data_IF_816695520822
#
_entry.id   IF_816695520822
#
_cell.length_a   1.000
_cell.length_b   1.000
_cell.length_c   1.000
_cell.angle_alpha   90.00
_cell.angle_beta   90.00
_cell.angle_gamma   90.00
#
_symmetry.space_group_name_H-M   'P 1'
#
loop_
_entity.id
_entity.type
_entity.pdbx_description
1 polymer ?
#
# COMPACT_ATOMS: atom_id res chain seq x y z
N UNK A 1 -67.82 -29.27 -24.55
CA UNK A 1 -67.85 -30.23 -22.54
C UNK A 1 -66.49 -29.98 -22.33
N UNK A 2 -66.24 -29.43 -21.34
CA UNK A 2 -65.00 -28.92 -20.82
C UNK A 2 -65.13 -29.19 -19.66
N UNK A 3 -64.88 -30.56 -18.59
CA UNK A 3 -64.65 -30.01 -16.92
C UNK A 3 -63.57 -30.88 -16.68
N UNK A 4 -62.57 -31.04 -16.19
CA UNK A 4 -61.78 -30.85 -14.64
C UNK A 4 -61.71 -32.20 -13.64
N UNK A 5 -60.80 -32.76 -13.28
CA UNK A 5 -60.67 -33.20 -12.10
C UNK A 5 -58.97 -33.08 -11.78
N UNK A 6 -58.69 -32.43 -11.03
CA UNK A 6 -56.90 -32.61 -10.63
C UNK A 6 -57.33 -33.92 -9.78
N UNK A 7 -55.94 -34.69 -9.22
CA UNK A 7 -55.70 -35.68 -8.23
C UNK A 7 -54.11 -35.49 -7.63
N UNK A 8 -53.95 -34.80 -6.63
CA UNK A 8 -53.78 -34.99 -5.58
C UNK A 8 -52.85 -36.06 -5.41
N UNK A 9 -51.50 -35.96 -4.75
CA UNK A 9 -50.49 -37.12 -4.02
C UNK A 9 -49.93 -35.81 -3.58
N UNK A 10 -49.62 -36.05 -2.07
CA UNK A 10 -49.41 -35.50 -0.67
C UNK A 10 -47.79 -34.95 -0.84
N UNK A 11 -48.11 -33.49 -0.08
CA UNK A 11 -46.81 -33.28 0.20
C UNK A 11 -46.64 -34.20 1.84
N UNK A 12 -45.17 -34.72 1.87
CA UNK A 12 -44.86 -34.96 3.25
C UNK A 12 -43.52 -34.05 3.55
N UNK A 13 -43.80 -32.92 4.49
CA UNK A 13 -42.51 -32.31 5.01
C UNK A 13 -41.68 -32.99 5.70
N UNK A 14 -40.56 -33.22 5.19
CA UNK A 14 -39.12 -33.37 6.11
C UNK A 14 -38.60 -32.12 6.05
N UNK A 15 -38.50 -31.51 7.68
CA UNK A 15 -37.69 -30.57 7.82
C UNK A 15 -36.40 -31.42 8.17
N UNK A 16 -35.68 -31.40 7.26
CA UNK A 16 -33.95 -31.26 7.14
C UNK A 16 -33.69 -29.90 7.68
N UNK A 17 -33.56 -30.00 9.24
CA UNK A 17 -32.75 -28.54 10.20
C UNK A 17 -31.18 -28.91 9.66
N UNK A 18 -31.39 -27.96 8.55
CA UNK A 18 -30.01 -27.79 8.64
C UNK A 18 -29.08 -26.80 9.55
N UNK A 19 -28.49 -28.06 10.41
CA UNK A 19 -27.46 -27.94 11.20
C UNK A 19 -26.42 -27.04 10.45
N UNK A 20 -26.51 -25.71 10.75
CA UNK A 20 -25.69 -24.71 10.13
C UNK A 20 -24.50 -25.00 11.57
N UNK A 21 -23.69 -26.24 11.85
CA UNK A 21 -22.57 -25.93 12.91
C UNK A 21 -21.79 -24.48 12.57
N UNK A 22 -22.15 -23.63 13.03
CA UNK A 22 -21.64 -22.57 12.99
C UNK A 22 -20.15 -23.09 13.93
N UNK A 23 -19.19 -22.97 13.83
CA UNK A 23 -18.32 -23.45 14.45
C UNK A 23 -17.73 -22.79 15.44
N UNK A 24 -18.17 -22.84 16.55
CA UNK A 24 -17.92 -22.06 17.60
C UNK A 24 -16.64 -21.30 17.85
N UNK A 25 -16.66 -20.00 17.62
CA UNK A 25 -14.98 -19.53 17.46
C UNK A 25 -14.55 -20.10 18.84
N UNK A 26 -13.00 -20.29 18.79
CA UNK A 26 -12.07 -20.39 19.83
C UNK A 26 -11.90 -19.08 20.82
N UNK A 27 -12.26 -19.13 22.31
CA UNK A 27 -12.12 -18.35 23.12
C UNK A 27 -10.85 -18.50 23.96
N UNK A 28 -10.48 -17.24 23.46
CA UNK A 28 -8.81 -17.20 24.69
C UNK A 28 -9.07 -16.15 25.27
N UNK A 29 -8.62 -15.74 26.60
CA UNK A 29 -8.29 -14.90 27.13
C UNK A 29 -7.18 -13.98 27.18
N UNK A 30 -6.88 -12.25 27.49
CA UNK A 30 -5.67 -11.67 27.33
C UNK A 30 -4.30 -12.62 28.11
N UNK A 31 -4.96 -12.96 28.99
CA UNK A 31 -3.93 -13.41 30.02
C UNK A 31 -3.05 -14.63 29.26
N UNK A 32 -4.08 -15.41 28.70
CA UNK A 32 -3.60 -16.71 27.59
C UNK A 32 -3.01 -16.18 26.77
N UNK A 33 -3.36 -14.71 26.01
CA UNK A 33 -2.48 -14.12 24.76
C UNK A 33 -1.19 -14.17 25.21
N UNK A 34 -0.52 -13.67 26.25
CA UNK A 34 0.44 -13.41 26.76
C UNK A 34 1.54 -14.29 26.72
N UNK A 35 1.20 -15.69 26.93
CA UNK A 35 2.01 -16.79 26.57
C UNK A 35 2.73 -17.10 25.76
N UNK A 36 2.30 -16.20 24.64
CA UNK A 36 2.84 -16.56 22.93
C UNK A 36 3.54 -14.83 22.89
N UNK A 37 3.40 -14.19 23.85
CA UNK A 37 4.68 -12.98 23.28
C UNK A 37 6.42 -13.16 23.11
N UNK A 38 6.98 -12.83 22.26
CA UNK A 38 8.26 -13.09 22.04
C UNK A 38 8.86 -12.41 21.11
N UNK A 39 9.74 -12.67 20.53
CA UNK A 39 10.69 -12.37 19.17
C UNK A 39 11.08 -13.97 18.83
N UNK A 40 10.70 -13.87 17.64
CA UNK A 40 10.76 -15.37 16.86
C UNK A 40 11.51 -15.42 15.77
N UNK A 41 12.28 -15.96 15.07
CA UNK A 41 12.60 -16.59 13.69
C UNK A 41 11.67 -15.63 12.94
N UNK A 42 12.26 -15.15 11.59
CA UNK A 42 11.13 -14.70 10.60
C UNK A 42 12.30 -14.56 9.34
N UNK A 43 12.34 -16.20 8.40
CA UNK A 43 12.96 -16.01 7.24
C UNK A 43 14.08 -16.18 7.87
N UNK A 44 15.48 -16.06 7.10
CA UNK A 44 16.91 -15.76 7.21
C UNK A 44 17.52 -14.89 8.07
N UNK A 45 17.17 -13.31 8.30
CA UNK A 45 17.48 -12.41 8.96
C UNK A 45 16.64 -11.68 9.36
N UNK A 46 15.47 -11.63 9.31
CA UNK A 46 14.33 -10.91 9.75
C UNK A 46 13.41 -11.56 11.47
N UNK A 47 13.26 -10.75 12.16
CA UNK A 47 12.57 -11.49 13.34
C UNK A 47 11.42 -11.02 13.25
N UNK A 48 10.33 -12.04 14.02
CA UNK A 48 8.73 -11.37 14.49
C UNK A 48 9.01 -11.00 15.87
N UNK A 49 8.14 -10.17 15.88
CA UNK A 49 8.13 -9.98 17.30
C UNK A 49 6.19 -10.64 17.31
N UNK A 50 5.80 -11.34 18.82
CA UNK A 50 4.13 -11.57 18.62
C UNK A 50 3.83 -10.86 19.91
N UNK A 51 2.84 -9.83 20.03
CA UNK A 51 2.62 -9.26 20.58
C UNK A 51 1.08 -9.73 21.32
N UNK A 52 0.37 -10.11 22.56
CA UNK A 52 -0.94 -9.68 22.42
C UNK A 52 -1.89 -8.70 22.86
N UNK A 53 -2.51 -8.46 21.79
CA UNK A 53 -3.92 -7.11 22.02
C UNK A 53 -4.47 -7.01 23.30
N UNK A 54 -4.38 -6.00 24.05
CA UNK A 54 -5.38 -5.98 25.22
C UNK A 54 -6.68 -5.35 24.64
N UNK A 55 -6.76 -4.84 23.41
CA UNK A 55 -7.95 -4.49 22.79
C UNK A 55 -9.39 -5.08 21.90
N UNK A 56 -9.00 -6.24 21.34
CA UNK A 56 -9.01 -7.07 20.50
C UNK A 56 -8.94 -8.86 20.43
N UNK A 57 -8.70 -8.98 21.97
CA UNK A 57 -8.63 -10.12 22.23
C UNK A 57 -8.02 -11.01 21.24
N UNK A 58 -6.49 -10.63 20.39
CA UNK A 58 -5.90 -11.43 19.28
C UNK A 58 -4.55 -11.23 19.78
N UNK A 59 -3.73 -11.47 18.89
CA UNK A 59 -2.44 -11.86 19.20
C UNK A 59 -1.98 -10.69 17.34
N UNK A 60 -0.82 -10.18 17.65
CA UNK A 60 -0.58 -9.59 16.34
C UNK A 60 1.14 -9.75 16.24
N UNK A 61 1.17 -9.89 14.96
CA UNK A 61 2.44 -10.07 14.41
C UNK A 61 3.22 -9.38 14.16
N UNK A 62 4.25 -8.33 14.46
CA UNK A 62 4.84 -7.39 14.01
C UNK A 62 6.40 -7.80 13.09
N UNK A 63 6.32 -7.55 12.06
CA UNK A 63 7.42 -7.32 11.01
C UNK A 63 7.98 -6.18 10.62
N UNK A 64 9.23 -5.67 10.95
CA UNK A 64 9.71 -4.41 10.89
C UNK A 64 8.34 -3.07 11.58
N UNK A 65 8.36 -2.81 10.59
CA UNK A 65 7.47 -1.49 10.63
C UNK A 65 5.41 -2.42 10.79
N UNK A 66 5.25 -3.20 10.44
CA UNK A 66 4.15 -3.57 9.75
C UNK A 66 3.70 -4.54 10.47
N UNK A 67 2.09 -3.94 10.90
CA UNK A 67 1.36 -4.75 12.42
C UNK A 67 0.39 -5.67 11.48
N UNK A 68 0.25 -7.30 11.93
CA UNK A 68 -1.12 -8.10 11.55
C UNK A 68 -1.52 -9.29 12.10
N UNK A 69 -2.65 -9.13 11.84
CA UNK A 69 -3.50 -9.59 13.23
C UNK A 69 -3.28 -11.22 13.19
N UNK A 70 -3.18 -11.65 14.07
CA UNK A 70 -3.60 -13.26 14.43
C UNK A 70 -4.73 -13.63 15.11
N UNK A 71 -5.64 -14.20 14.74
CA UNK A 71 -6.91 -14.84 15.54
C UNK A 71 -6.95 -16.38 15.49
N UNK A 72 -7.24 -16.56 17.38
CA UNK A 72 -7.13 -17.77 17.52
C UNK A 72 -8.18 -18.34 17.13
N UNK A 73 -7.60 -19.99 16.46
CA UNK A 73 -9.12 -20.54 15.98
C UNK A 73 -8.90 -22.47 16.43
N UNK A 74 -7.97 -22.33 17.41
CA UNK A 74 -7.49 -23.56 18.05
C UNK A 74 -6.86 -23.00 19.19
N UNK A 75 -6.23 -24.04 20.27
CA UNK A 75 -4.94 -24.61 21.52
C UNK A 75 -4.31 -24.34 20.58
N UNK A 76 -3.18 -23.31 20.78
CA UNK A 76 -1.63 -22.68 19.64
C UNK A 76 -1.87 -23.01 18.35
N UNK A 77 -3.29 -22.54 17.89
CA UNK A 77 -3.47 -22.04 16.66
C UNK A 77 -3.42 -21.08 16.60
N UNK A 78 -3.36 -20.52 15.53
CA UNK A 78 -4.13 -18.99 15.00
C UNK A 78 -4.01 -18.76 13.36
N UNK A 79 -4.69 -18.10 13.07
CA UNK A 79 -4.80 -17.80 11.81
C UNK A 79 -4.41 -16.10 10.95
N UNK A 80 -3.55 -16.45 10.33
CA UNK A 80 -3.37 -14.47 9.79
C UNK A 80 -4.68 -14.16 9.02
N UNK A 81 -4.54 -13.07 8.36
CA UNK A 81 -5.62 -12.34 7.72
C UNK A 81 -6.06 -13.08 6.20
N UNK A 82 -5.05 -13.89 5.55
CA UNK A 82 -5.30 -15.10 4.53
C UNK A 82 -5.94 -16.32 4.91
N UNK A 83 -6.06 -16.25 6.45
CA UNK A 83 -6.54 -17.71 6.91
C UNK A 83 -5.50 -18.81 6.68
N UNK A 84 -4.27 -18.21 6.47
CA UNK A 84 -2.96 -19.53 7.17
C UNK A 84 -3.12 -19.81 8.01
N UNK A 85 -2.78 -20.95 8.59
CA UNK A 85 -2.24 -21.72 9.86
C UNK A 85 -1.26 -21.29 10.45
N UNK A 86 -1.44 -20.49 11.63
CA UNK A 86 0.37 -20.69 12.57
C UNK A 86 0.01 -21.20 13.41
N UNK A 87 0.76 -22.46 13.73
CA UNK A 87 0.60 -23.57 15.11
C UNK A 87 2.29 -23.30 15.74
N UNK A 88 1.74 -22.51 16.98
CA UNK A 88 2.67 -22.41 17.96
C UNK A 88 2.91 -23.93 18.26
N UNK A 89 4.40 -23.88 18.55
CA UNK A 89 4.88 -25.11 19.52
C UNK A 89 4.93 -24.81 20.91
N UNK A 90 5.25 -25.84 21.74
CA UNK A 90 5.28 -26.36 22.72
C UNK A 90 6.95 -27.36 22.81
N UNK A 91 7.30 -27.24 24.11
CA UNK A 91 8.04 -28.15 25.39
C UNK A 91 7.40 -28.84 26.23
N UNK A 92 8.10 -29.97 26.27
CA UNK A 92 7.40 -31.22 27.71
C UNK A 92 7.27 -30.30 29.07
N UNK A 93 7.37 -29.08 28.88
CA UNK A 93 7.00 -28.48 30.18
C UNK A 93 6.28 -27.45 29.63
N UNK A 94 5.65 -27.45 28.99
CA UNK A 94 4.18 -26.23 28.20
C UNK A 94 4.49 -25.09 27.68
N UNK A 95 6.28 -25.01 27.72
CA UNK A 95 6.44 -23.49 27.40
C UNK A 95 6.45 -23.49 25.72
N UNK A 96 6.15 -22.43 25.37
CA UNK A 96 6.29 -21.86 24.26
C UNK A 96 7.67 -21.75 23.55
N UNK A 97 8.04 -22.39 22.40
CA UNK A 97 8.93 -22.57 22.06
C UNK A 97 9.43 -21.98 20.40
N UNK A 98 8.73 -21.99 19.91
CA UNK A 98 8.81 -21.33 18.37
C UNK A 98 7.20 -21.69 18.08
N UNK A 99 6.63 -21.48 16.81
CA UNK A 99 6.00 -21.75 15.87
C UNK A 99 6.21 -22.44 14.25
N UNK A 100 5.19 -22.94 13.83
CA UNK A 100 5.35 -23.42 12.34
C UNK A 100 4.10 -22.55 11.56
N UNK A 101 4.47 -22.11 10.13
CA UNK A 101 3.85 -21.86 8.78
C UNK A 101 4.33 -22.62 7.66
N UNK A 102 2.83 -23.04 7.24
CA UNK A 102 3.11 -23.91 6.27
C UNK A 102 4.47 -25.27 6.45
N UNK A 103 5.36 -24.85 5.70
CA UNK A 103 6.60 -25.57 5.78
C UNK A 103 7.39 -25.50 6.32
N UNK A 104 7.88 -23.93 7.14
CA UNK A 104 8.81 -23.37 7.86
C UNK A 104 8.68 -23.35 9.67
N UNK A 105 9.10 -23.86 10.34
CA UNK A 105 9.61 -24.26 11.93
C UNK A 105 10.61 -22.67 12.27
N UNK A 106 9.80 -21.82 12.95
CA UNK A 106 10.71 -20.97 13.31
C UNK A 106 10.58 -20.53 14.86
N UNK A 107 11.76 -20.62 15.41
CA UNK A 107 12.13 -20.91 16.79
C UNK A 107 11.89 -19.24 17.91
N UNK A 108 11.60 -19.64 18.90
CA UNK A 108 11.64 -18.60 19.71
C UNK A 108 12.90 -18.37 20.06
N UNK A 109 13.22 -16.87 20.12
CA UNK A 109 14.15 -16.27 20.39
C UNK A 109 14.21 -15.83 21.68
N UNK A 110 13.18 -14.57 22.04
CA UNK A 110 13.38 -14.39 23.77
C UNK A 110 11.73 -14.41 23.72
N UNK A 111 11.15 -14.34 25.41
CA UNK A 111 10.10 -13.93 26.13
C UNK A 111 9.84 -12.54 26.47
N UNK A 112 11.10 -11.59 26.40
CA UNK A 112 11.56 -10.81 27.18
C UNK A 112 11.65 -9.73 26.20
N UNK A 113 10.16 -9.38 26.31
CA UNK A 113 9.54 -8.10 25.18
C UNK A 113 8.78 -6.84 26.11
N UNK A 114 8.75 -6.03 25.61
CA UNK A 114 7.98 -4.76 26.61
C UNK A 114 7.47 -4.29 24.45
N UNK A 115 6.04 -3.81 25.23
CA UNK A 115 5.62 -3.24 23.94
C UNK A 115 5.21 -1.67 24.48
N UNK A 116 5.06 -0.83 23.97
CA UNK A 116 4.56 0.43 23.90
C UNK A 116 3.06 0.30 24.06
N UNK A 117 2.85 0.66 25.14
CA UNK A 117 0.89 0.95 25.19
C UNK A 117 0.35 2.14 24.04
N UNK A 118 0.99 3.00 23.63
CA UNK A 118 0.76 3.75 22.03
C UNK A 118 0.20 3.12 21.25
N UNK A 119 0.94 1.30 21.14
CA UNK A 119 0.68 0.84 20.00
C UNK A 119 -0.64 0.37 19.52
N UNK A 120 -1.34 0.53 20.65
CA UNK A 120 -2.77 -0.14 20.81
C UNK A 120 -4.10 0.78 20.63
N UNK A 121 -3.67 1.66 20.92
CA UNK A 121 -4.60 3.36 21.32
C UNK A 121 -4.48 4.24 20.22
N UNK A 122 -5.27 4.32 19.05
CA UNK A 122 -4.82 6.07 18.58
C UNK A 122 -4.57 7.05 19.04
N UNK A 123 -5.05 6.89 20.10
CA UNK A 123 -4.43 8.69 21.29
C UNK A 123 -4.09 8.26 22.78
N UNK A 124 -3.11 7.97 22.75
CA UNK A 124 -2.83 7.28 24.48
C UNK A 124 -4.14 7.95 25.22
N UNK A 125 -4.20 8.17 26.21
CA UNK A 125 -4.95 8.37 27.56
C UNK A 125 -6.13 9.29 26.76
N UNK A 126 -6.85 9.07 25.85
CA UNK A 126 -7.85 9.16 25.33
C UNK A 126 -9.38 8.61 25.79
N UNK A 127 -10.20 8.92 27.07
CA UNK A 127 -11.53 8.79 26.61
C UNK A 127 -12.21 8.38 25.43
N UNK A 128 -12.24 7.03 25.01
CA UNK A 128 -12.80 7.14 23.61
C UNK A 128 -14.71 7.27 23.99
N UNK A 129 -15.40 7.52 24.97
CA UNK A 129 -16.73 7.18 24.74
C UNK A 129 -16.69 9.00 24.93
N UNK A 130 -15.93 10.12 25.55
CA UNK A 130 -15.99 11.31 25.85
C UNK A 130 -14.91 12.31 24.76
N UNK A 131 -13.90 11.83 24.39
CA UNK A 131 -12.96 12.52 23.16
C UNK A 131 -13.68 13.51 22.39
N UNK A 132 -13.36 14.55 22.03
CA UNK A 132 -13.81 15.30 21.10
C UNK A 132 -12.64 15.94 20.52
N UNK A 133 -12.29 15.60 19.13
CA UNK A 133 -11.28 16.39 18.58
C UNK A 133 -11.68 17.84 18.40
N UNK A 134 -10.91 18.70 18.57
CA UNK A 134 -11.10 20.53 17.89
C UNK A 134 -10.09 20.64 17.06
N UNK A 135 -10.44 20.53 15.75
CA UNK A 135 -9.46 21.20 14.98
C UNK A 135 -8.33 22.20 15.47
N UNK A 136 -6.70 22.23 15.05
CA UNK A 136 -5.92 23.18 15.06
C UNK A 136 -5.01 22.88 13.92
N UNK A 137 -4.50 24.38 13.68
CA UNK A 137 -4.09 24.74 12.57
C UNK A 137 -2.60 24.11 12.57
N UNK A 138 -1.66 22.98 11.54
CA UNK A 138 -0.99 22.49 11.18
C UNK A 138 0.47 22.87 11.60
N UNK A 139 1.38 22.84 12.43
CA UNK A 139 2.34 23.24 12.76
C UNK A 139 3.52 24.15 11.69
N UNK A 140 4.36 25.01 11.76
CA UNK A 140 4.84 24.90 10.64
C UNK A 140 6.29 24.22 11.11
N UNK A 141 7.15 23.96 10.20
CA UNK A 141 8.18 23.25 10.14
C UNK A 141 9.54 23.95 8.92
N UNK A 142 11.13 23.74 8.97
CA UNK A 142 11.58 24.16 7.84
C UNK A 142 11.55 22.96 7.10
N UNK A 143 10.66 22.32 6.67
CA UNK A 143 10.26 21.50 5.84
C UNK A 143 9.45 21.57 4.05
N UNK A 144 9.37 23.13 3.95
CA UNK A 144 8.83 23.96 3.01
C UNK A 144 7.43 23.78 2.53
N UNK A 145 6.94 22.91 3.43
CA UNK A 145 5.39 22.47 3.18
C UNK A 145 5.04 24.18 4.24
N UNK A 146 3.97 25.23 3.21
CA UNK A 146 3.14 26.01 4.45
C UNK A 146 2.22 25.72 4.95
N UNK A 147 2.35 25.88 6.69
CA UNK A 147 0.91 25.68 7.03
C UNK A 147 -0.42 26.40 7.04
N UNK A 148 -1.54 26.30 7.06
CA UNK A 148 -2.10 27.25 6.62
C UNK A 148 -3.83 26.66 7.68
N UNK A 149 -4.59 27.64 7.55
CA UNK A 149 -5.93 27.23 8.17
C UNK A 149 -6.95 26.55 7.34
N UNK A 150 -7.54 25.59 7.80
CA UNK A 150 -8.52 24.60 7.12
C UNK A 150 -9.64 25.82 6.82
N UNK A 151 -9.82 26.44 7.48
CA UNK A 151 -11.46 27.19 7.69
C UNK A 151 -11.26 28.51 6.55
N UNK A 152 -9.86 28.79 6.53
CA UNK A 152 -9.59 29.72 5.46
C UNK A 152 -9.32 29.39 4.18
N UNK A 153 -9.39 28.33 3.68
CA UNK A 153 -9.13 27.67 2.58
C UNK A 153 -10.89 27.20 2.37
N UNK A 154 -11.41 27.12 3.14
CA UNK A 154 -13.31 26.81 3.06
C UNK A 154 -13.40 25.73 3.21
N UNK A 155 -12.53 24.88 4.16
CA UNK A 155 -13.22 23.54 4.42
C UNK A 155 -13.71 23.66 6.01
N UNK A 156 -14.95 23.01 5.79
CA UNK A 156 -15.50 22.67 6.83
C UNK A 156 -15.07 21.20 7.93
N UNK A 157 -14.48 22.68 9.10
CA UNK A 157 -13.67 21.68 9.83
C UNK A 157 -14.30 20.60 10.93
N UNK A 158 -15.63 21.03 11.27
CA UNK A 158 -17.03 20.01 11.60
C UNK A 158 -17.01 18.55 11.20
N UNK A 159 -16.69 18.31 9.94
CA UNK A 159 -16.46 17.08 9.24
C UNK A 159 -15.45 16.46 9.59
N UNK A 160 -14.26 17.44 9.50
CA UNK A 160 -13.44 16.75 9.94
C UNK A 160 -12.90 16.13 11.27
N UNK A 161 -13.47 17.21 12.14
CA UNK A 161 -13.72 16.74 13.56
C UNK A 161 -14.16 15.50 13.77
N UNK A 162 -15.62 14.97 13.00
CA UNK A 162 -16.12 13.88 12.78
C UNK A 162 -15.17 12.92 12.69
N UNK A 163 -14.66 12.75 11.31
CA UNK A 163 -13.36 12.10 11.08
C UNK A 163 -12.97 11.21 12.14
N UNK A 164 -12.04 12.47 12.75
CA UNK A 164 -11.07 12.43 14.00
C UNK A 164 -11.78 11.71 15.10
N UNK A 165 -13.10 12.16 15.51
CA UNK A 165 -13.55 11.47 16.77
C UNK A 165 -13.68 9.70 16.44
N UNK A 166 -14.36 9.39 14.98
CA UNK A 166 -14.05 8.28 14.52
C UNK A 166 -13.02 6.99 14.46
N UNK A 167 -12.21 7.74 13.96
CA UNK A 167 -10.75 7.14 14.18
C UNK A 167 -10.23 6.80 15.40
N UNK A 168 -10.09 8.03 16.06
CA UNK A 168 -9.78 7.61 17.67
C UNK A 168 -11.25 6.69 18.41
N UNK A 169 -12.21 6.77 18.31
CA UNK A 169 -12.97 5.67 18.76
C UNK A 169 -13.50 4.28 18.41
N UNK A 170 -11.77 4.01 17.11
CA UNK A 170 -12.03 2.70 16.86
C UNK A 170 -12.89 2.32 15.82
N UNK A 171 -13.54 2.97 15.15
CA UNK A 171 -14.07 2.79 13.72
C UNK A 171 -13.63 2.83 12.24
N UNK A 172 -12.29 3.38 12.27
CA UNK A 172 -11.64 3.33 11.51
C UNK A 172 -9.56 2.65 11.74
N UNK A 173 -9.73 1.60 12.26
CA UNK A 173 -8.05 1.23 12.56
C UNK A 173 -7.39 1.29 12.07
N UNK A 174 -6.08 1.14 12.17
CA UNK A 174 -4.88 1.23 11.97
C UNK A 174 -4.84 1.98 10.63
N UNK A 175 -5.41 3.56 11.21
CA UNK A 175 -4.73 4.63 10.35
C UNK A 175 -3.77 5.55 11.11
N UNK A 176 -2.92 5.43 10.23
CA UNK A 176 -1.17 5.49 11.13
C UNK A 176 -0.74 7.31 10.98
N UNK A 177 -1.91 8.15 9.69
CA UNK A 177 -1.55 10.00 10.07
C UNK A 177 -2.58 10.00 8.56
N UNK A 178 -3.16 11.15 8.82
CA UNK A 178 -3.86 12.22 8.11
C UNK A 178 -3.66 13.34 7.53
N UNK A 179 -2.98 13.73 6.34
CA UNK A 179 -2.45 14.79 5.94
C UNK A 179 -3.60 15.52 4.82
N UNK A 180 -3.78 16.87 4.75
CA UNK A 180 -4.54 17.01 4.18
C UNK A 180 -3.92 18.48 3.49
N UNK A 181 -3.66 18.43 1.61
CA UNK A 181 -3.13 20.36 1.81
C UNK A 181 -4.34 20.74 0.36
N UNK A 182 -4.21 21.78 0.41
CA UNK A 182 -5.45 22.58 -0.06
C UNK A 182 -4.75 23.87 -0.31
N UNK A 183 -4.95 24.41 -1.41
CA UNK A 183 -4.35 25.85 -1.72
C UNK A 183 -3.09 25.94 -2.08
N UNK A 184 -2.04 24.62 -1.84
CA UNK A 184 -0.94 24.48 -1.78
C UNK A 184 -0.52 24.73 -0.49
N UNK A 185 -1.46 24.91 0.66
CA UNK A 185 -0.87 24.81 2.44
C UNK A 185 -1.24 23.52 2.90
N UNK A 186 -0.29 23.09 3.81
CA UNK A 186 -1.13 22.18 4.77
C UNK A 186 -1.80 22.72 5.96
N UNK A 187 -3.04 22.16 5.37
CA UNK A 187 -4.33 22.10 6.15
C UNK A 187 -4.91 21.64 7.76
N UNK A 188 -4.50 20.65 7.33
CA UNK A 188 -4.69 19.29 8.34
C UNK A 188 -3.41 18.42 8.40
N UNK A 189 -3.14 18.19 9.60
CA UNK A 189 -1.98 17.23 10.00
C UNK A 189 -2.76 16.27 11.47
N UNK A 190 -2.77 14.85 11.44
CA UNK A 190 -2.71 14.29 12.25
C UNK A 190 -2.56 12.74 12.11
N UNK A 191 -1.69 12.42 13.84
CA UNK A 191 -1.17 10.69 13.78
C UNK A 191 -1.32 10.33 15.17
N UNK A 192 -1.54 8.99 14.81
CA UNK A 192 -2.08 8.24 15.88
C UNK A 192 -1.49 6.76 16.14
N UNK A 193 -1.46 6.33 17.28
CA UNK A 193 -0.86 5.44 17.74
C UNK A 193 0.50 5.45 18.31
N UNK A 194 1.34 4.73 17.73
CA UNK A 194 2.81 5.39 18.09
C UNK A 194 3.47 6.13 17.10
N UNK A 195 2.89 5.98 15.77
CA UNK A 195 3.32 7.34 15.27
C UNK A 195 3.26 8.57 15.37
N UNK A 196 4.05 9.07 14.39
CA UNK A 196 4.35 10.74 14.19
C UNK A 196 4.57 11.44 12.82
N UNK A 197 4.91 12.39 12.67
CA UNK A 197 6.03 13.19 11.70
C UNK A 197 6.90 12.07 10.76
N UNK A 198 7.70 12.03 12.33
CA UNK A 198 9.42 11.45 11.97
C UNK A 198 9.26 9.81 11.83
N UNK A 199 7.99 9.32 11.46
CA UNK A 199 7.81 7.77 11.69
C UNK A 199 8.29 7.65 9.94
N UNK A 200 8.95 6.95 9.73
CA UNK A 200 9.17 6.02 8.33
C UNK A 200 7.92 5.04 8.21
N UNK A 201 6.82 5.31 7.18
CA UNK A 201 6.12 4.42 6.50
C UNK A 201 6.82 3.60 5.36
N UNK A 202 6.00 2.15 5.23
CA UNK A 202 7.42 1.71 4.02
C UNK A 202 5.43 1.68 2.73
N UNK A 203 6.15 2.19 1.88
CA UNK A 203 4.95 2.81 0.75
C UNK A 203 4.57 1.98 0.00
N UNK A 204 4.72 0.42 0.17
CA UNK A 204 4.33 -0.75 -0.52
C UNK A 204 4.05 0.03 -2.07
N UNK A 205 3.50 -0.36 -2.49
CA UNK A 205 3.18 0.17 -4.59
C UNK A 205 2.88 1.36 -4.26
N UNK A 206 2.92 2.16 -3.64
CA UNK A 206 2.96 3.47 -3.53
C UNK A 206 4.28 4.26 -4.07
N UNK A 207 5.41 3.14 -4.04
CA UNK A 207 6.42 3.15 -4.42
C UNK A 207 6.44 4.02 -5.81
N UNK A 208 5.86 2.76 -6.85
CA UNK A 208 5.73 3.14 -8.44
C UNK A 208 5.61 3.94 -8.72
N UNK A 209 4.73 5.10 -8.65
CA UNK A 209 4.73 6.51 -8.74
C UNK A 209 5.83 7.25 -8.94
N UNK A 210 6.53 7.03 -7.74
CA UNK A 210 7.83 7.48 -7.56
C UNK A 210 9.19 7.42 -8.64
N UNK A 211 8.52 5.83 -8.98
CA UNK A 211 9.75 5.93 -9.90
C UNK A 211 9.33 6.26 -11.36
N UNK A 212 7.80 6.45 -11.52
CA UNK A 212 7.46 6.85 -12.86
C UNK A 212 7.99 8.23 -12.68
N UNK A 213 8.33 8.92 -11.71
CA UNK A 213 8.78 10.35 -11.86
C UNK A 213 10.08 10.49 -12.12
N UNK A 214 11.09 9.41 -12.07
CA UNK A 214 12.32 9.11 -12.30
C UNK A 214 12.68 8.90 -13.34
N UNK A 215 11.78 8.40 -14.10
CA UNK A 215 11.63 8.04 -15.25
C UNK A 215 11.60 9.57 -16.16
N UNK A 216 11.09 10.24 -16.08
CA UNK A 216 10.40 11.23 -16.46
C UNK A 216 11.59 12.17 -16.63
N UNK A 217 12.20 12.36 -15.21
CA UNK A 217 13.81 13.15 -15.33
C UNK A 217 14.78 12.61 -15.24
N UNK A 218 14.93 11.32 -15.94
CA UNK A 218 15.62 10.66 -16.80
C UNK A 218 15.66 10.67 -17.88
N UNK A 219 14.48 10.82 -18.64
CA UNK A 219 14.51 11.21 -20.12
C UNK A 219 14.36 12.44 -20.26
N UNK A 220 13.74 13.72 -19.31
CA UNK A 220 14.25 14.74 -19.58
C UNK A 220 15.74 15.76 -19.61
N UNK A 221 16.76 15.15 -18.87
CA UNK A 221 18.43 14.87 -19.00
C UNK A 221 18.60 14.20 -19.40
N UNK A 222 17.99 13.49 -21.00
CA UNK A 222 18.57 12.48 -21.83
C UNK A 222 19.33 11.49 -21.31
N UNK A 223 19.19 10.71 -20.20
CA UNK A 223 19.96 9.80 -19.88
C UNK A 223 19.03 8.32 -20.45
N UNK A 224 17.90 8.52 -20.53
CA UNK A 224 17.10 7.67 -21.87
C UNK A 224 16.74 8.71 -23.13
N UNK A 225 16.07 8.22 -24.51
CA UNK A 225 16.21 8.90 -25.04
C UNK A 225 14.92 9.38 -25.17
N UNK A 226 13.80 8.32 -24.96
CA UNK A 226 12.46 8.48 -24.90
C UNK A 226 11.85 7.02 -24.65
N UNK A 227 10.67 7.23 -23.68
CA UNK A 227 9.60 6.56 -23.52
C UNK A 227 9.32 5.59 -24.72
N UNK A 228 9.61 5.55 -25.93
CA UNK A 228 9.38 4.48 -26.69
C UNK A 228 10.76 3.64 -27.16
N UNK A 229 11.81 3.77 -26.30
CA UNK A 229 13.33 3.21 -26.44
C UNK A 229 12.55 1.39 -25.87
N UNK A 230 13.44 0.77 -26.53
CA UNK A 230 12.97 -0.74 -26.35
C UNK A 230 13.80 -1.35 -24.92
N UNK A 231 13.08 -1.51 -24.43
CA UNK A 231 13.37 -2.34 -22.74
C UNK A 231 14.59 -3.00 -23.02
N UNK A 232 14.25 -4.72 -23.83
CA UNK A 232 15.31 -5.59 -24.11
C UNK A 232 16.83 -4.90 -24.53
N UNK A 233 16.91 -3.93 -24.94
CA UNK A 233 18.26 -2.97 -25.29
C UNK A 233 18.94 -2.46 -23.90
N UNK A 234 18.16 -2.83 -23.35
CA UNK A 234 18.82 -2.13 -21.90
C UNK A 234 19.71 -2.95 -21.41
N UNK A 235 19.52 -4.69 -22.04
CA UNK A 235 19.71 -5.82 -21.03
C UNK A 235 20.61 -6.81 -21.82
N UNK A 236 21.67 -6.13 -22.44
CA UNK A 236 22.42 -6.59 -23.87
C UNK A 236 23.25 -8.53 -23.08
N UNK A 237 23.40 -7.86 -22.17
CA UNK A 237 23.98 -8.88 -21.14
C UNK A 237 23.17 -10.45 -20.91
N UNK A 238 21.98 -10.19 -20.73
CA UNK A 238 20.69 -11.16 -21.17
C UNK A 238 20.33 -12.22 -22.10
N UNK A 239 20.75 -13.41 -21.61
CA UNK A 239 19.98 -14.20 -22.85
C UNK A 239 18.74 -14.86 -21.78
N UNK A 240 17.90 -14.04 -22.85
CA UNK A 240 16.49 -14.15 -22.37
C UNK A 240 15.69 -15.92 -23.04
N UNK A 241 14.81 -16.60 -22.16
CA UNK A 241 14.57 -18.09 -22.36
C UNK A 241 13.34 -18.03 -23.17
N UNK A 242 12.47 -16.70 -23.39
CA UNK A 242 11.62 -16.58 -23.96
C UNK A 242 11.60 -14.94 -25.07
N UNK A 243 13.10 -14.81 -25.73
CA UNK A 243 13.13 -13.89 -26.42
C UNK A 243 12.87 -13.73 -27.78
N UNK A 244 11.36 -13.59 -27.81
CA UNK A 244 10.45 -13.93 -29.14
C UNK A 244 10.77 -12.21 -29.89
N UNK A 245 10.38 -11.96 -31.64
CA UNK A 245 10.39 -10.87 -31.34
C UNK A 245 9.41 -9.59 -31.28
N UNK A 246 8.60 -10.19 -30.79
CA UNK A 246 7.22 -9.56 -30.00
C UNK A 246 8.09 -8.79 -28.81
N UNK A 247 8.79 -9.82 -27.98
CA UNK A 247 9.39 -9.52 -26.62
C UNK A 247 10.32 -8.11 -26.97
N UNK A 248 10.79 -8.44 -27.85
CA UNK A 248 12.18 -7.01 -28.03
C UNK A 248 11.30 -5.79 -28.87
N UNK A 249 9.86 -5.57 -28.70
CA UNK A 249 9.13 -4.37 -29.25
C UNK A 249 9.09 -3.85 -27.82
N UNK A 250 8.85 -4.61 -26.81
CA UNK A 250 8.18 -3.83 -25.60
C UNK A 250 8.60 -2.22 -25.11
N UNK A 251 8.70 -1.17 -25.14
CA UNK A 251 8.62 -0.08 -24.84
C UNK A 251 9.03 0.41 -23.05
N UNK A 252 9.48 1.66 -23.22
CA UNK A 252 9.59 2.03 -21.69
C UNK A 252 8.29 2.29 -21.47
N UNK A 253 7.79 2.54 -22.41
CA UNK A 253 5.83 3.41 -22.01
C UNK A 253 5.09 2.26 -21.66
N UNK A 254 5.37 1.15 -22.17
CA UNK A 254 4.50 -0.21 -21.93
C UNK A 254 4.94 -0.64 -20.68
N UNK A 255 5.90 -0.83 -19.82
CA UNK A 255 6.25 -0.37 -18.62
C UNK A 255 5.39 0.03 -17.86
N UNK A 256 5.30 1.60 -17.94
CA UNK A 256 4.99 2.18 -17.04
C UNK A 256 3.48 2.47 -17.22
N UNK A 257 2.40 2.28 -18.27
CA UNK A 257 1.62 2.02 -18.44
C UNK A 257 0.73 0.45 -18.34
N UNK A 258 2.05 0.02 -17.73
CA UNK A 258 1.19 -1.85 -17.44
C UNK A 258 0.74 -2.98 -18.63
N UNK A 259 1.32 -2.25 -19.95
CA UNK A 259 0.90 -2.98 -20.91
C UNK A 259 2.49 -3.74 -21.49
N UNK A 260 2.98 -4.59 -20.91
CA UNK A 260 3.89 -4.94 -21.13
C UNK A 260 4.10 -6.52 -21.98
N UNK A 261 2.89 -6.88 -21.34
CA UNK A 261 2.35 -8.04 -22.35
C UNK A 261 2.82 -9.26 -22.16
N UNK A 262 3.67 -9.40 -20.77
CA UNK A 262 4.25 -10.56 -19.81
C UNK A 262 3.09 -10.93 -19.38
N UNK A 263 3.34 -12.46 -19.62
CA UNK A 263 2.50 -12.78 -18.04
C UNK A 263 3.12 -12.78 -16.51
N UNK A 264 2.66 -11.57 -15.99
CA UNK A 264 2.67 -11.22 -14.84
C UNK A 264 1.91 -10.33 -14.43
N UNK A 265 0.62 -11.02 -14.42
CA UNK A 265 -0.65 -10.28 -13.61
C UNK A 265 -0.91 -11.08 -12.31
N UNK A 266 -0.36 -10.21 -10.90
CA UNK A 266 -0.02 -10.78 -10.13
C UNK A 266 -1.20 -11.00 -9.28
N UNK A 267 -2.86 -10.28 -9.66
CA UNK A 267 -4.22 -10.43 -9.50
C UNK A 267 -4.80 -12.37 -10.13
N UNK A 268 -3.58 -12.79 -10.86
CA UNK A 268 -3.64 -13.78 -11.58
C UNK A 268 -2.91 -15.51 -10.59
N UNK A 269 -3.35 -16.06 -10.17
CA UNK A 269 -2.75 -17.14 -9.73
C UNK A 269 -2.19 -17.90 -10.27
N UNK A 270 -2.90 -17.94 -11.62
CA UNK A 270 -1.95 -18.69 -12.52
C UNK A 270 -0.68 -18.28 -13.54
N UNK A 271 -0.70 -17.21 -13.07
CA UNK A 271 0.55 -16.27 -14.13
C UNK A 271 1.89 -16.59 -13.64
N UNK A 272 2.64 -17.16 -14.43
CA UNK A 272 3.85 -17.49 -14.27
C UNK A 272 4.76 -16.66 -13.49
N UNK A 273 4.73 -15.08 -13.73
CA UNK A 273 5.49 -14.14 -13.57
C UNK A 273 4.58 -13.40 -12.03
N UNK A 274 4.02 -14.55 -11.11
CA UNK A 274 3.62 -13.93 -9.77
C UNK A 274 4.45 -13.90 -8.66
N UNK A 275 4.56 -13.05 -7.18
CA UNK A 275 5.45 -12.46 -6.96
C UNK A 275 6.17 -13.13 -6.02
N UNK A 276 5.54 -14.31 -5.95
CA UNK A 276 6.14 -15.65 -4.98
C UNK A 276 7.02 -16.28 -5.68
N UNK A 277 7.24 -16.41 -7.08
CA UNK A 277 7.94 -17.34 -8.52
C UNK A 277 9.33 -16.03 -8.27
N UNK A 278 8.98 -14.71 -8.91
CA UNK A 278 9.74 -13.70 -8.46
C UNK A 278 10.96 -13.57 -7.43
N UNK A 279 9.82 -14.08 -6.03
CA UNK A 279 11.05 -13.47 -4.70
C UNK A 279 12.19 -14.90 -4.81
N UNK A 280 11.84 -15.79 -5.26
CA UNK A 280 12.62 -17.50 -5.02
C UNK A 280 13.60 -16.93 -6.12
N UNK A 281 13.51 -15.88 -7.37
CA UNK A 281 14.80 -15.88 -8.35
C UNK A 281 15.85 -15.44 -7.79
N UNK A 282 17.43 -15.37 -8.49
CA UNK A 282 18.49 -14.56 -8.33
C UNK A 282 18.80 -13.33 -8.60
N UNK A 283 17.64 -13.06 -10.00
CA UNK A 283 17.62 -11.42 -10.90
C UNK A 283 16.16 -11.78 -11.08
N UNK A 284 15.67 -10.66 -10.24
CA UNK A 284 14.25 -9.87 -10.61
C UNK A 284 13.77 -9.20 -11.98
N UNK A 285 15.16 -8.50 -12.28
CA UNK A 285 14.43 -8.05 -13.88
C UNK A 285 14.81 -8.99 -15.17
N UNK A 286 15.76 -10.18 -14.93
CA UNK A 286 15.83 -11.22 -15.83
C UNK A 286 14.51 -12.55 -15.56
N UNK A 287 14.67 -12.51 -14.41
CA UNK A 287 13.50 -13.36 -14.18
C UNK A 287 11.90 -12.50 -15.25
N UNK A 288 11.53 -11.43 -14.48
CA UNK A 288 10.40 -10.46 -15.45
C UNK A 288 10.66 -10.94 -16.65
N UNK A 289 11.84 -10.51 -17.39
CA UNK A 289 12.26 -10.48 -18.93
C UNK A 289 12.08 -12.00 -19.93
N UNK A 290 12.44 -12.87 -18.59
CA UNK A 290 12.50 -14.34 -18.91
C UNK A 290 10.98 -15.03 -19.26
N UNK A 291 9.63 -14.03 -18.44
CA UNK A 291 8.53 -14.65 -18.88
C UNK A 291 7.96 -14.28 -20.15
N UNK A 292 6.57 -15.73 -20.45
CA UNK A 292 6.67 -15.70 -21.69
C UNK A 292 5.57 -14.88 -21.57
N UNK A 293 5.23 -14.24 -23.21
CA UNK A 293 3.96 -13.07 -23.47
C UNK A 293 2.82 -14.07 -24.09
N UNK A 294 1.66 -13.40 -23.02
CA UNK A 294 1.10 -13.43 -22.94
C UNK A 294 -0.42 -12.71 -24.14
N UNK A 295 -0.18 -11.80 -24.63
CA UNK A 295 0.13 -10.54 -25.04
C UNK A 295 0.76 -9.32 -26.19
N UNK A 296 0.42 -9.02 -27.11
CA UNK A 296 0.98 -7.25 -27.46
C UNK A 296 1.37 -6.14 -26.81
N UNK A 297 2.30 -5.89 -27.01
CA UNK A 297 3.01 -4.82 -25.85
C UNK A 297 1.94 -3.61 -26.32
N UNK A 298 1.49 -3.13 -25.24
CA UNK A 298 0.39 -1.56 -25.28
C UNK A 298 -1.02 -2.15 -25.57
N UNK A 299 -0.88 -3.49 -25.57
CA UNK A 299 -2.81 -4.21 -25.65
C UNK A 299 -3.19 -3.90 -24.04
N UNK A 300 -3.20 -4.70 -23.20
CA UNK A 300 -4.41 -5.20 -22.26
C UNK A 300 -3.42 -4.55 -20.63
N UNK A 301 -3.80 -4.01 -20.24
CA UNK A 301 -3.09 -3.73 -19.00
C UNK A 301 -3.21 -4.66 -17.51
N UNK A 302 -2.10 -4.88 -17.00
CA UNK A 302 -1.76 -6.46 -16.34
C UNK A 302 -1.21 -5.95 -15.34
N UNK A 303 -1.20 -5.67 -13.52
CA UNK A 303 -0.73 -5.13 -12.85
C UNK A 303 0.40 -6.17 -12.54
N UNK A 304 1.72 -5.76 -13.05
CA UNK A 304 3.00 -6.26 -12.66
C UNK A 304 3.75 -5.52 -12.19
N UNK A 305 4.35 -6.42 -11.26
CA UNK A 305 5.32 -5.73 -9.82
C UNK A 305 7.26 -5.81 -10.90
N UNK A 306 7.25 -6.73 -11.43
CA UNK A 306 8.64 -6.46 -12.08
C UNK A 306 8.42 -5.28 -13.46
N UNK A 307 7.48 -5.21 -13.78
CA UNK A 307 7.36 -3.79 -15.19
C UNK A 307 8.52 -2.30 -13.87
N UNK A 308 7.95 -2.06 -12.55
CA UNK A 308 8.38 -0.83 -12.36
C UNK A 308 10.47 -0.96 -11.84
N UNK A 309 9.98 -2.02 -11.77
CA UNK A 309 11.19 -2.79 -10.60
C UNK A 309 12.40 -2.73 -12.29
N UNK A 310 11.95 -3.56 -13.53
CA UNK A 310 12.92 -3.25 -14.91
C UNK A 310 12.76 -1.79 -15.09
N UNK A 311 11.76 -0.86 -14.53
CA UNK A 311 11.84 0.86 -14.84
C UNK A 311 13.10 1.06 -14.07
N UNK A 312 13.07 0.91 -12.92
CA UNK A 312 14.21 1.02 -12.04
C UNK A 312 15.91 0.73 -12.31
N UNK A 313 16.02 -0.48 -12.58
CA UNK A 313 17.25 -1.11 -13.26
C UNK A 313 17.39 0.04 -14.57
N UNK A 314 16.60 0.34 -15.78
CA UNK A 314 17.10 0.61 -16.37
C UNK A 314 17.28 2.15 -16.63
N UNK A 315 16.60 2.93 -15.70
CA UNK A 315 17.35 4.14 -15.13
C UNK A 315 18.74 3.86 -14.56
N UNK A 316 19.02 3.10 -13.43
CA UNK A 316 20.66 2.59 -12.70
C UNK A 316 21.72 2.61 -14.14
N UNK A 317 21.21 2.01 -14.93
CA UNK A 317 22.13 1.37 -15.91
C UNK A 317 22.44 2.59 -17.37
N UNK A 318 21.56 3.55 -17.47
CA UNK A 318 21.54 4.36 -18.29
C UNK A 318 22.04 5.60 -17.55
N UNK A 319 22.22 5.89 -16.48
CA UNK A 319 22.76 7.12 -15.15
C UNK A 319 24.02 6.22 -14.67
N UNK A 320 24.14 5.32 -14.93
CA UNK A 320 25.49 4.79 -14.51
C UNK A 320 25.56 4.93 -12.96
N UNK A 321 24.52 4.99 -12.12
CA UNK A 321 24.35 5.15 -10.68
C UNK A 321 23.74 4.52 -10.05
N UNK A 322 23.32 4.33 -8.48
CA UNK A 322 22.32 3.42 -8.32
C UNK A 322 20.80 4.45 -7.80
N UNK A 323 19.45 3.57 -8.45
CA UNK A 323 18.10 4.08 -8.46
C UNK A 323 18.15 5.50 -7.27
N UNK A 324 18.18 4.85 -5.77
CA UNK A 324 18.29 5.88 -4.40
C UNK A 324 18.72 6.85 -4.71
N UNK A 325 19.82 6.89 -5.77
CA UNK A 325 20.92 7.69 -5.60
C UNK A 325 20.55 9.14 -6.76
N UNK A 326 20.11 8.60 -7.78
CA UNK A 326 19.27 9.15 -8.44
C UNK A 326 18.45 10.08 -8.10
N UNK A 327 17.78 9.23 -7.27
CA UNK A 327 16.64 9.84 -6.51
C UNK A 327 16.68 10.99 -5.83
N UNK A 328 17.83 10.75 -4.71
CA UNK A 328 18.21 11.68 -3.97
C UNK A 328 18.76 13.16 -4.55
N UNK A 329 19.28 12.84 -5.49
CA UNK A 329 20.04 13.99 -6.41
C UNK A 329 18.86 14.77 -7.12
N UNK A 330 17.53 14.13 -7.74
CA UNK A 330 16.88 14.42 -8.69
C UNK A 330 15.68 14.98 -8.24
N UNK A 331 15.01 14.29 -7.48
CA UNK A 331 13.55 14.16 -6.72
C UNK A 331 13.99 14.50 -5.14
N UNK A 332 14.25 14.21 -4.64
CA UNK A 332 14.26 14.13 -2.90
C UNK A 332 15.47 14.97 -2.43
N UNK A 333 16.21 15.11 -2.84
CA UNK A 333 17.17 16.24 -2.21
C UNK A 333 16.72 17.60 -2.64
N UNK A 334 15.75 18.00 -4.40
CA UNK A 334 15.60 19.19 -4.57
C UNK A 334 14.04 19.50 -3.62
N UNK A 335 13.40 18.27 -3.34
CA UNK A 335 12.18 18.50 -2.10
C UNK A 335 12.87 18.77 -0.68
N UNK A 336 13.65 18.53 -0.29
CA UNK A 336 14.18 18.57 1.07
C UNK A 336 13.54 17.43 1.78
N UNK A 337 13.76 16.49 0.91
CA UNK A 337 13.18 15.15 1.62
C UNK A 337 15.17 14.12 2.27
N UNK A 338 15.34 14.01 3.23
CA UNK A 338 16.28 13.53 3.84
C UNK A 338 16.38 12.60 4.49
N UNK A 339 15.03 12.37 5.44
CA UNK A 339 14.88 11.15 5.94
C UNK A 339 14.45 10.01 5.37
N UNK A 340 14.47 8.96 4.84
CA UNK A 340 14.12 8.16 3.92
C UNK A 340 14.77 6.87 3.90
N UNK A 341 14.16 5.75 3.42
CA UNK A 341 14.87 4.47 3.54
C UNK A 341 14.87 4.04 2.08
N UNK A 342 15.34 3.47 0.97
CA UNK A 342 15.51 2.89 0.16
C UNK A 342 16.40 2.33 -0.63
N UNK A 343 16.37 0.92 -0.58
CA UNK A 343 17.52 -0.26 -0.52
C UNK A 343 16.81 -1.02 -2.06
N UNK A 344 17.12 -0.53 -3.09
CA UNK A 344 16.74 -0.69 -4.71
C UNK A 344 17.95 -1.98 -4.93
N UNK A 345 17.94 -3.33 -4.68
CA UNK A 345 18.22 -4.60 -5.05
C UNK A 345 16.57 -5.84 -5.37
N UNK A 346 16.76 -5.94 -6.74
CA UNK A 346 16.01 -6.77 -7.25
C UNK A 346 16.46 -7.72 -7.62
N UNK A 347 16.78 -8.62 -6.66
CA UNK A 347 17.26 -9.75 -6.25
C UNK A 347 17.00 -10.44 -4.98
N UNK A 348 16.72 -12.22 -4.81
CA UNK A 348 16.60 -12.53 -3.37
C UNK A 348 16.84 -11.73 -1.90
N UNK A 349 17.88 -11.01 -2.48
CA UNK A 349 18.24 -9.90 -0.42
C UNK A 349 17.06 -9.15 -0.64
N UNK A 350 16.78 -8.81 -1.05
CA UNK A 350 15.49 -7.57 -1.22
C UNK A 350 13.99 -8.15 -0.73
N UNK A 351 13.90 -9.45 -0.73
CA UNK A 351 12.32 -10.53 -0.84
C UNK A 351 11.67 -9.25 0.56
N UNK A 352 12.04 -9.05 1.40
CA UNK A 352 11.41 -8.49 2.92
C UNK A 352 11.71 -7.06 2.52
N UNK A 353 11.47 -6.57 1.58
CA UNK A 353 11.52 -4.59 0.98
C UNK A 353 11.05 -4.47 -0.45
N UNK A 354 10.63 -5.25 -1.25
CA UNK A 354 11.05 -5.32 -2.69
C UNK A 354 10.83 -4.41 -3.51
N UNK A 355 11.89 -3.73 -3.00
CA UNK A 355 12.61 -2.39 -3.55
C UNK A 355 11.54 -1.30 -3.38
N UNK A 356 11.12 -1.54 -2.11
CA UNK A 356 9.88 -0.47 -1.35
C UNK A 356 10.94 0.52 -1.24
N UNK A 357 10.04 2.01 -0.81
CA UNK A 357 10.84 3.49 -0.39
C UNK A 357 9.87 3.35 0.94
N UNK A 358 10.82 3.73 2.30
CA UNK A 358 10.45 4.35 3.21
C UNK A 358 9.94 5.61 3.44
N UNK A 359 9.16 6.45 3.65
CA UNK A 359 9.07 8.00 3.60
C UNK A 359 8.10 8.40 4.82
N UNK A 360 8.50 9.39 4.86
CA UNK A 360 7.89 9.93 6.44
C UNK A 360 6.42 10.54 5.21
N UNK A 361 5.41 10.80 6.58
CA UNK A 361 4.03 11.29 5.61
C UNK A 361 4.23 12.33 5.26
N UNK A 362 4.94 13.50 5.94
CA UNK A 362 4.80 14.93 5.38
C UNK A 362 5.29 15.02 3.68
N UNK A 363 6.37 13.80 3.79
CA UNK A 363 7.15 13.80 2.55
C UNK A 363 6.40 13.25 1.11
N UNK A 364 5.62 12.15 2.02
CA UNK A 364 4.35 11.79 0.94
C UNK A 364 3.48 13.03 0.01
N UNK A 365 2.76 13.89 1.04
CA UNK A 365 2.56 15.11 1.08
C UNK A 365 2.86 15.96 0.37
N UNK A 366 4.47 16.34 -0.06
CA UNK A 366 5.24 17.32 -0.74
C UNK A 366 5.24 16.14 -2.23
N UNK A 367 5.35 15.36 -2.37
CA UNK A 367 5.55 14.16 -3.42
C UNK A 367 3.86 14.31 -3.96
N UNK A 368 2.75 14.52 -3.43
CA UNK A 368 1.74 14.61 -4.36
C UNK A 368 1.39 16.47 -4.47
N UNK A 369 1.99 17.42 -3.13
CA UNK A 369 1.44 18.78 -4.05
C UNK A 369 3.02 18.64 -5.22
N UNK A 370 3.98 18.32 -5.25
CA UNK A 370 4.66 18.41 -6.27
C UNK A 370 3.93 18.11 -7.96
N UNK A 371 3.04 17.08 -7.86
CA UNK A 371 2.58 16.23 -8.75
C UNK A 371 1.05 17.69 -9.10
N UNK A 372 0.73 18.02 -7.92
CA UNK A 372 -0.60 18.99 -7.86
C UNK A 372 -0.01 20.22 -8.64
N UNK A 373 1.26 20.90 -8.29
CA UNK A 373 1.72 22.17 -9.25
C UNK A 373 2.59 21.88 -10.38
N UNK A 374 2.21 20.60 -11.27
CA UNK A 374 2.86 20.17 -12.67
C UNK A 374 4.30 19.92 -12.33
N UNK A 375 5.01 19.68 -11.21
CA UNK A 375 5.81 18.90 -11.00
C UNK A 375 7.17 20.26 -10.63
N UNK A 376 6.55 21.76 -10.44
CA UNK A 376 6.86 22.63 -9.63
C UNK A 376 6.92 22.53 -8.29
N UNK A 377 8.46 22.92 -7.80
CA UNK A 377 8.52 22.74 -6.19
C UNK A 377 9.35 24.50 -5.91
N UNK A 378 8.99 25.05 -4.97
CA UNK A 378 10.07 26.57 -4.97
C UNK A 378 10.55 26.92 -5.96
N UNK A 379 9.58 27.54 -7.07
CA UNK A 379 9.80 27.99 -8.06
C UNK A 379 10.71 27.40 -9.00
N UNK A 380 10.94 26.02 -8.81
CA UNK A 380 12.04 24.80 -9.80
C UNK A 380 10.93 24.10 -10.30
N UNK A 381 11.23 23.51 -11.66
CA UNK A 381 11.03 22.45 -12.02
C UNK A 381 11.82 20.98 -11.86
N UNK A 382 10.55 20.44 -10.93
CA UNK A 382 11.51 18.90 -10.54
C UNK A 382 11.21 18.19 -11.63
N UNK A 383 10.16 17.74 -11.92
CA UNK A 383 9.76 16.60 -12.57
C UNK A 383 9.00 17.71 -14.05
N UNK A 384 9.38 17.15 -15.46
CA UNK A 384 8.70 17.73 -16.41
C UNK A 384 7.05 18.19 -16.40
N UNK A 385 6.76 19.14 -16.77
CA UNK A 385 5.07 19.64 -16.60
C UNK A 385 4.52 18.59 -17.65
N UNK A 386 5.03 18.47 -19.08
CA UNK A 386 4.38 17.35 -20.03
C UNK A 386 4.45 16.21 -19.03
N UNK A 387 5.59 15.29 -18.63
CA UNK A 387 5.28 14.39 -17.89
C UNK A 387 4.40 13.50 -16.75
N UNK A 388 4.27 15.08 -16.35
CA UNK A 388 3.08 15.45 -14.79
C UNK A 388 1.80 15.27 -16.05
N UNK A 389 1.58 15.53 -16.59
CA UNK A 389 0.24 15.71 -17.92
C UNK A 389 -0.08 14.12 -17.85
N UNK A 390 1.23 13.79 -18.76
CA UNK A 390 1.20 12.49 -19.43
C UNK A 390 0.95 11.34 -18.61
N UNK A 391 1.73 11.63 -17.10
CA UNK A 391 1.05 10.21 -15.95
C UNK A 391 0.31 10.44 -15.62
N UNK A 392 -1.07 11.25 -15.66
CA UNK A 392 -1.96 11.29 -15.29
C UNK A 392 -3.43 11.11 -16.28
N UNK A 393 -2.99 11.00 -17.41
CA UNK A 393 -3.78 10.36 -18.42
C UNK A 393 -4.19 9.12 -18.80
N UNK A 394 -5.18 8.90 -19.16
CA UNK A 394 -5.27 7.18 -19.75
C UNK A 394 -4.48 6.40 -20.76
N UNK A 395 -4.41 5.54 -20.22
CA UNK A 395 -2.78 4.86 -20.85
C UNK A 395 -3.55 2.98 -20.86
N UNK A 396 -3.89 2.54 -20.08
CA UNK A 396 -4.26 1.09 -20.08
C UNK A 396 -5.68 1.12 -18.71
N UNK A 397 -6.22 0.21 -18.96
CA UNK A 397 -6.88 -0.54 -17.59
C UNK A 397 -6.61 -1.90 -17.19
N UNK A 398 -6.37 -1.19 -15.39
CA UNK A 398 -6.03 -2.08 -14.41
C UNK A 398 -6.84 -2.69 -13.63
N UNK A 399 -7.22 -4.17 -13.58
CA UNK A 399 -8.37 -4.50 -12.78
C UNK A 399 -9.93 -3.42 -12.18
N UNK A 400 -9.65 -3.10 -13.79
CA UNK A 400 -11.08 -2.23 -13.69
C UNK A 400 -10.99 -1.01 -13.37
N UNK A 401 -9.76 -0.17 -13.34
CA UNK A 401 -9.72 1.01 -12.67
C UNK A 401 -8.52 1.15 -14.16
N UNK A 402 -8.75 3.00 -13.92
CA UNK A 402 -7.79 3.13 -15.87
C UNK A 402 -6.61 3.59 -14.77
N UNK A 403 -5.47 3.45 -15.82
CA UNK A 403 -4.18 3.54 -14.92
C UNK A 403 -3.20 4.44 -16.48
N UNK A 404 -2.14 5.39 -15.28
CA UNK A 404 -1.49 6.36 -16.06
C UNK A 404 0.10 5.64 -16.24
N UNK A 405 0.60 6.19 -16.37
CA UNK A 405 2.46 6.09 -15.52
C UNK A 405 2.17 5.32 -14.16
N UNK A 406 2.40 4.62 -13.87
CA UNK A 406 2.63 4.20 -12.43
C UNK A 406 1.35 4.50 -11.78
N UNK A 407 0.13 5.29 -12.04
CA UNK A 407 -0.88 5.86 -11.57
C UNK A 407 -1.96 5.36 -11.44
N UNK A 408 -2.52 5.24 -10.43
CA UNK A 408 -4.30 4.90 -10.50
C UNK A 408 -5.25 6.30 -10.58
N UNK A 409 -5.92 5.92 -11.56
CA UNK A 409 -6.85 6.95 -12.25
C UNK A 409 -8.32 7.12 -11.88
N UNK A 410 -8.58 7.20 -10.43
CA UNK A 410 -9.82 6.83 -9.92
C UNK A 410 -10.91 7.83 -9.56
N UNK A 411 -12.14 6.99 -9.59
CA UNK A 411 -12.70 8.52 -8.62
C UNK A 411 -13.19 7.86 -8.08
N UNK A 412 -13.90 8.80 -6.72
CA UNK A 412 -14.43 8.84 -5.53
C UNK A 412 -15.58 9.48 -5.44
N UNK A 413 -16.93 8.55 -5.42
CA UNK A 413 -17.91 9.50 -5.12
C UNK A 413 -18.29 9.92 -3.50
N UNK A 414 -18.57 11.17 -3.60
CA UNK A 414 -18.98 11.43 -2.10
C UNK A 414 -20.41 12.40 -1.98
N UNK A 415 -20.89 12.74 -1.01
CA UNK A 415 -22.11 13.08 -0.47
C UNK A 415 -23.47 12.40 -1.08
N UNK A 416 -22.77 11.10 -1.55
CA UNK A 416 -23.98 10.37 -2.09
C UNK A 416 -24.70 10.62 -3.65
N UNK A 417 -23.57 11.74 -4.31
CA UNK A 417 -23.73 12.33 -5.57
C UNK A 417 -22.95 12.83 -6.26
N UNK A 418 -21.84 13.09 -6.00
CA UNK A 418 -20.92 13.66 -6.29
C UNK A 418 -19.85 12.95 -6.43
N UNK A 419 -19.53 12.86 -7.77
CA UNK A 419 -18.17 12.18 -8.39
C UNK A 419 -16.81 13.28 -8.29
N UNK A 420 -15.97 12.67 -7.85
CA UNK A 420 -14.35 13.82 -7.72
C UNK A 420 -13.10 12.72 -8.25
N UNK A 421 -12.85 13.05 -9.26
CA UNK A 421 -11.44 12.50 -10.02
C UNK A 421 -10.33 12.76 -9.91
N UNK A 422 -9.80 12.21 -8.89
CA UNK A 422 -8.54 11.64 -8.63
C UNK A 422 -7.45 10.88 -8.77
N UNK A 423 -6.10 11.32 -8.70
CA UNK A 423 -5.32 10.32 -8.82
C UNK A 423 -3.90 9.91 -7.96
N UNK A 424 -4.22 8.78 -7.73
CA UNK A 424 -3.60 7.97 -6.29
C UNK A 424 -2.27 6.70 -6.83
N UNK A 425 -1.10 7.18 -5.80
CA UNK A 425 -0.38 6.51 -5.72
C UNK A 425 -0.73 5.74 -4.25
N UNK A 426 -1.06 4.69 -4.55
CA UNK A 426 -1.22 3.45 -3.60
C UNK A 426 -0.52 2.67 -3.16
N UNK A 427 -0.34 2.43 -2.38
CA UNK A 427 0.07 0.93 -1.18
C UNK A 427 -0.67 0.10 -0.56
N UNK A 428 -0.30 -0.89 -0.71
CA UNK A 428 -0.86 -1.99 0.35
C UNK A 428 -0.64 -1.51 1.91
N UNK A 429 -1.49 -1.62 2.73
CA UNK A 429 -1.44 -1.57 4.30
C UNK A 429 -2.69 0.25 4.31
N UNK A 430 -2.59 0.82 3.50
CA UNK A 430 -3.63 2.36 3.24
C UNK A 430 -2.74 3.18 2.98
N UNK A 431 -1.17 3.03 2.19
CA UNK A 431 -0.62 3.66 1.99
C UNK A 431 -1.08 4.77 0.52
N UNK A 432 -1.31 5.84 1.02
CA UNK A 432 -2.17 6.67 -0.20
C UNK A 432 -1.99 8.18 -0.40
N UNK A 433 -1.30 8.90 -1.41
CA UNK A 433 -1.17 9.77 -1.72
C UNK A 433 -2.50 9.86 -3.43
N UNK A 434 -3.52 10.84 -3.03
CA UNK A 434 -4.65 11.45 -3.34
C UNK A 434 -3.89 12.52 -3.75
N UNK A 435 -3.97 13.16 -5.66
CA UNK A 435 -4.14 14.31 -5.84
C UNK A 435 -5.20 14.70 -6.62
N UNK A 436 -6.24 15.47 -6.17
CA UNK A 436 -7.52 16.40 -7.08
C UNK A 436 -7.33 17.02 -7.89
N UNK A 437 -6.74 17.51 -8.84
CA UNK A 437 -6.06 19.07 -9.61
C UNK A 437 -7.03 19.73 -9.59
N UNK A 438 -8.94 19.45 -9.90
CA UNK A 438 -9.98 20.30 -9.64
C UNK A 438 -10.30 20.88 -8.88
N UNK A 439 -10.33 20.31 -7.54
CA UNK A 439 -9.84 20.56 -6.07
C UNK A 439 -8.55 21.45 -5.26
N UNK A 440 -7.81 21.86 -6.32
CA UNK A 440 -6.53 21.69 -5.36
C UNK A 440 -5.81 21.70 -3.98
N UNK A 441 -5.96 19.93 -4.18
CA UNK A 441 -6.33 18.78 -2.72
C UNK A 441 -5.50 18.00 -2.84
N UNK A 442 -4.28 17.70 -2.21
CA UNK A 442 -3.86 16.43 -2.00
C UNK A 442 -4.09 16.28 -0.43
N UNK A 443 -4.35 14.35 -0.82
CA UNK A 443 -4.49 14.14 0.96
C UNK A 443 -3.50 12.54 0.31
N UNK A 444 -2.37 12.91 1.61
CA UNK A 444 -1.62 11.14 2.22
C UNK A 444 -1.80 10.85 3.47
N UNK A 445 -2.44 9.56 3.59
CA UNK A 445 -3.13 8.86 4.68
C UNK A 445 -2.04 7.69 4.64
N UNK A 446 -1.71 7.55 6.35
CA UNK A 446 -0.99 6.06 5.93
C UNK A 446 -1.67 5.24 6.80
N UNK A 447 -0.94 4.04 6.73
CA UNK A 447 -2.06 3.21 7.55
C UNK A 447 -1.37 1.58 7.35
N UNK A 448 -2.05 0.44 8.74
CA UNK A 448 -1.80 -0.80 8.75
C UNK A 448 -2.46 -2.17 8.28
N UNK A 449 -3.69 -1.29 7.47
CA UNK A 449 -4.57 -2.49 7.34
C UNK A 449 -3.82 -3.55 6.01
N UNK A 450 -2.69 -4.31 6.26
CA UNK A 450 -2.15 -4.63 5.06
C UNK A 450 -2.82 -5.85 5.05
N UNK A 451 -3.02 -6.19 3.25
CA UNK A 451 -3.76 -7.59 2.90
C UNK A 451 -5.58 -7.56 3.52
N UNK A 452 -6.14 -6.44 3.43
CA UNK A 452 -7.06 -6.18 4.14
C UNK A 452 -7.40 -4.62 3.07
N UNK A 453 -8.98 -4.74 3.93
CA UNK A 453 -9.65 -2.87 3.02
C UNK A 453 -8.89 -1.90 3.98
N UNK A 454 -8.51 -1.41 3.72
CA UNK A 454 -8.17 0.02 4.52
C UNK A 454 -9.16 1.11 4.41
N UNK A 455 -9.30 1.66 5.57
CA UNK A 455 -10.32 2.71 5.32
C UNK A 455 -10.28 4.12 4.73
N UNK A 456 -9.00 4.30 3.89
CA UNK A 456 -8.09 5.76 3.45
C UNK A 456 -9.36 6.14 2.43
N UNK A 457 -10.19 5.58 1.28
CA UNK A 457 -10.85 5.45 0.40
C UNK A 457 -12.51 6.34 1.70
N UNK A 458 -12.68 5.49 1.85
CA UNK A 458 -13.77 5.81 3.06
C UNK A 458 -13.76 7.41 3.52
N UNK A 459 -12.82 7.59 4.32
CA UNK A 459 -12.29 8.88 4.96
C UNK A 459 -12.47 10.10 3.70
N UNK A 460 -11.48 9.88 2.79
CA UNK A 460 -11.41 10.95 2.10
C UNK A 460 -13.24 11.17 1.18
N UNK A 461 -13.78 10.04 0.98
CA UNK A 461 -15.33 10.44 0.17
C UNK A 461 -16.09 10.42 1.32
N UNK A 462 -16.45 10.32 2.86
CA UNK A 462 -17.20 10.81 3.99
C UNK A 462 -17.35 11.78 4.32
N UNK A 463 -15.24 12.21 4.79
CA UNK A 463 -15.73 13.61 5.25
C UNK A 463 -14.68 14.57 4.88
N UNK A 464 -13.97 14.14 3.89
CA UNK A 464 -12.38 14.97 3.48
C UNK A 464 -13.33 15.90 1.92
N UNK A 465 -13.72 14.81 1.01
CA UNK A 465 -14.58 15.69 -0.06
C UNK A 465 -15.59 16.06 0.63
N UNK A 466 -16.28 15.63 1.13
CA UNK A 466 -17.74 16.63 1.57
C UNK A 466 -17.15 18.25 2.21
N UNK A 467 -16.31 18.04 2.71
CA UNK A 467 -15.72 19.52 3.51
C UNK A 467 -15.36 20.61 2.82
N UNK A 468 -15.56 20.54 1.20
CA UNK A 468 -15.29 21.52 0.22
C UNK A 468 -17.10 22.08 -0.03
N UNK A 469 -18.13 20.98 0.08
CA UNK A 469 -19.35 21.44 0.04
C UNK A 469 -20.31 22.50 0.64
N UNK A 470 -19.73 23.30 1.15
CA UNK A 470 -20.45 24.95 2.11
C UNK A 470 -20.55 25.45 0.63
N UNK A 471 -21.95 25.58 -0.27
CA UNK A 471 -22.78 26.90 -0.45
C UNK A 471 -23.10 27.75 0.12
#
# INVERSE_FOLDING_TARGET
MRNLKITLFALIFLLAASYSFAQRSYKITYQQLKEYEGVYEYGKEDKLQIAASPVDTCLVAIIKLSVYPLKASGKDIFLDIGKNKITFLRNASNQIIGYTKGNDTNKLITRSVSFSPKMWYPKLGADVKTYQYKYAMPAKFKDGLQPGDARAVGLDTALLDKMMNKIVRGKYPNVHSVLIIKGGKLVFEEYFYEYTKDSLQEMRSATKSMVSALTGIAIHQGFIKSKNERVVSYFPEYNLANNTDIKKTITVENMLANQSGLDCDVSNPKSEGGEEAMDASDDWVKFTLDLPMIDKPGNDGRYCSGNPITIGRIIEKATHIGLPEFGQKNLFGPLGITGYKWNFKPDRSNINEYCQIYLHPRDMAKFGLLYLNKGVWNNKQIIPADWVMESFQKHSVVQGVDYGYLWWLKYLDADGAVRYYGKAAQGNGGQKIYVFPDQDLVVAITGGNYNSKSPSDELISKYILPSFNKK
#
